data_IF_117393206244
#
_entry.id   IF_117393206244
#
_cell.length_a   1.000
_cell.length_b   1.000
_cell.length_c   1.000
_cell.angle_alpha   90.00
_cell.angle_beta   90.00
_cell.angle_gamma   90.00
#
_symmetry.space_group_name_H-M   'P 1'
#
loop_
_entity.id
_entity.type
_entity.pdbx_description
1 polymer ?
#
# COMPACT_ATOMS: atom_id res chain seq x y z
N UNK A 1 6.57 -4.21 -5.93
CA UNK A 1 8.27 -4.18 -5.69
C UNK A 1 8.21 -4.79 -7.25
N UNK A 2 8.99 -4.91 -7.88
CA UNK A 2 9.23 -4.93 -9.14
C UNK A 2 10.55 -6.04 -9.54
N UNK A 3 10.56 -7.02 -10.00
CA UNK A 3 11.62 -8.08 -10.69
C UNK A 3 11.95 -7.81 -11.51
N UNK A 4 13.40 -7.77 -11.87
CA UNK A 4 14.44 -7.95 -13.21
C UNK A 4 14.31 -7.04 -13.76
N UNK A 5 14.28 -5.88 -12.53
CA UNK A 5 14.74 -4.38 -13.23
C UNK A 5 15.71 -4.00 -11.94
N UNK A 6 16.34 -2.84 -13.02
CA UNK A 6 17.47 -1.67 -11.60
C UNK A 6 16.13 -0.44 -11.98
N UNK A 7 16.85 0.05 -10.77
CA UNK A 7 16.27 1.80 -10.26
C UNK A 7 16.44 2.63 -11.67
N UNK A 8 17.60 2.13 -12.32
CA UNK A 8 18.10 3.39 -13.50
C UNK A 8 17.05 2.74 -15.01
N UNK A 9 17.09 1.27 -14.57
CA UNK A 9 16.54 0.41 -16.28
C UNK A 9 14.69 1.55 -16.28
N UNK A 10 14.36 1.42 -14.74
CA UNK A 10 12.61 2.31 -14.66
C UNK A 10 12.99 3.63 -15.39
N UNK A 11 13.99 4.35 -14.52
CA UNK A 11 13.85 5.88 -15.42
C UNK A 11 14.22 6.07 -16.33
N UNK A 12 15.10 5.54 -17.46
CA UNK A 12 16.29 5.73 -18.52
C UNK A 12 14.51 5.83 -19.39
N UNK A 13 15.32 6.57 -20.27
CA UNK A 13 14.71 7.38 -21.25
C UNK A 13 15.14 7.07 -22.62
N UNK A 14 16.58 6.43 -22.86
CA UNK A 14 17.80 5.93 -23.66
C UNK A 14 17.47 4.16 -24.08
N UNK A 15 16.84 4.21 -25.46
CA UNK A 15 17.31 2.87 -25.87
C UNK A 15 18.37 2.59 -26.95
N UNK A 16 19.25 1.69 -26.21
CA UNK A 16 20.52 1.30 -26.68
C UNK A 16 19.82 1.08 -28.28
N UNK A 17 19.52 0.48 -28.30
CA UNK A 17 19.18 -0.77 -29.65
C UNK A 17 18.99 0.25 -30.72
N UNK A 18 17.64 1.09 -30.22
CA UNK A 18 17.46 1.78 -31.35
C UNK A 18 18.18 3.12 -31.95
N UNK A 19 18.80 3.80 -30.88
CA UNK A 19 20.07 4.44 -30.88
C UNK A 19 19.48 6.29 -30.73
N UNK A 20 17.89 5.61 -29.72
CA UNK A 20 16.81 6.39 -30.05
C UNK A 20 16.28 7.46 -28.56
N UNK A 21 15.36 8.20 -28.27
CA UNK A 21 14.94 8.70 -27.17
C UNK A 21 13.90 7.74 -27.37
N UNK A 22 13.27 7.47 -25.94
CA UNK A 22 11.97 6.78 -26.13
C UNK A 22 11.02 6.70 -24.33
N UNK A 23 10.17 6.58 -24.46
CA UNK A 23 9.30 7.23 -23.01
C UNK A 23 9.73 6.04 -21.77
N UNK A 24 10.26 6.72 -20.55
CA UNK A 24 11.12 5.42 -19.84
C UNK A 24 9.75 4.66 -19.14
N UNK A 25 9.96 3.20 -18.50
CA UNK A 25 9.25 2.89 -17.61
C UNK A 25 8.30 3.68 -16.63
N UNK A 26 9.21 4.16 -15.71
CA UNK A 26 8.37 5.98 -15.00
C UNK A 26 7.17 6.67 -15.88
N UNK A 27 7.71 6.83 -16.98
CA UNK A 27 6.78 7.18 -17.48
C UNK A 27 5.05 6.76 -18.11
N UNK A 28 5.39 5.64 -18.66
CA UNK A 28 4.49 4.62 -19.27
C UNK A 28 3.52 4.02 -17.64
N UNK A 29 4.49 4.14 -16.67
CA UNK A 29 3.33 3.86 -15.10
C UNK A 29 2.62 4.38 -14.85
N UNK A 30 3.12 5.85 -14.98
CA UNK A 30 2.15 7.03 -14.56
C UNK A 30 0.86 7.42 -15.40
N UNK A 31 1.14 7.49 -16.36
CA UNK A 31 0.34 7.03 -17.62
C UNK A 31 -0.86 6.42 -17.66
N UNK A 32 -0.32 4.73 -17.07
CA UNK A 32 -1.26 3.45 -16.82
C UNK A 32 -2.21 4.35 -15.98
N UNK A 33 -1.73 4.55 -14.65
CA UNK A 33 -2.18 5.04 -13.20
C UNK A 33 -3.13 6.17 -13.04
N UNK A 34 -2.62 7.00 -14.58
CA UNK A 34 -3.65 8.36 -14.54
C UNK A 34 -4.71 7.80 -15.36
N UNK A 35 -4.70 7.12 -16.22
CA UNK A 35 -5.73 6.38 -16.93
C UNK A 35 -6.61 5.37 -16.21
N UNK A 36 -5.90 4.71 -15.45
CA UNK A 36 -6.86 3.75 -13.91
C UNK A 36 -7.74 4.18 -13.54
N UNK A 37 -6.77 5.47 -12.46
CA UNK A 37 -7.61 6.33 -11.80
C UNK A 37 -7.99 7.60 -12.22
N UNK A 38 -8.66 7.49 -13.60
CA UNK A 38 -8.98 9.20 -14.22
C UNK A 38 -8.99 9.90 -13.23
N UNK A 39 -7.51 10.36 -13.48
CA UNK A 39 -7.01 11.50 -12.94
C UNK A 39 -6.10 11.88 -13.78
N UNK A 40 -5.68 13.13 -13.82
CA UNK A 40 -4.69 13.66 -14.64
C UNK A 40 -3.04 13.48 -14.36
N UNK A 41 -2.23 12.79 -15.12
CA UNK A 41 -0.95 12.58 -14.95
C UNK A 41 0.11 13.56 -14.01
N UNK A 42 -0.16 14.39 -13.80
CA UNK A 42 0.75 15.21 -13.26
C UNK A 42 0.18 15.09 -11.34
N UNK A 43 -0.88 14.63 -11.66
CA UNK A 43 -1.71 14.16 -10.32
C UNK A 43 -0.70 12.81 -9.61
N UNK A 44 -0.19 12.26 -10.43
CA UNK A 44 0.81 10.95 -10.10
C UNK A 44 2.11 11.01 -9.88
N UNK A 45 2.29 10.61 -8.24
CA UNK A 45 3.60 10.97 -8.20
C UNK A 45 4.37 9.82 -7.90
N UNK A 46 5.51 9.54 -8.55
CA UNK A 46 6.31 8.67 -7.80
C UNK A 46 7.02 8.96 -7.08
N UNK A 47 7.21 9.13 -6.39
CA UNK A 47 8.64 9.50 -5.09
C UNK A 47 9.61 8.61 -4.85
N UNK A 48 9.58 7.63 -5.11
CA UNK A 48 10.95 6.22 -4.89
C UNK A 48 11.12 5.26 -6.05
N UNK A 49 11.97 5.29 -6.28
CA UNK A 49 12.74 4.06 -7.12
C UNK A 49 13.64 3.74 -6.32
N UNK A 50 13.78 2.52 -5.37
CA UNK A 50 15.25 2.25 -4.93
C UNK A 50 15.59 0.72 -5.45
N UNK A 51 16.74 0.47 -6.13
CA UNK A 51 17.33 -0.81 -5.88
C UNK A 51 17.32 -1.46 -4.61
N UNK A 52 16.75 -3.20 -4.37
CA UNK A 52 16.80 -3.37 -3.24
C UNK A 52 17.96 -4.53 -3.48
N UNK A 53 18.09 -5.54 -4.51
CA UNK A 53 18.78 -6.10 -4.55
C UNK A 53 19.62 -6.06 -6.69
N UNK A 54 20.95 -6.27 -6.35
CA UNK A 54 21.31 -6.25 -7.50
C UNK A 54 21.26 -7.01 -8.94
N UNK A 55 21.29 -8.56 -7.78
CA UNK A 55 21.60 -10.26 -8.58
C UNK A 55 20.36 -11.03 -7.58
N UNK A 56 19.53 -11.39 -8.62
CA UNK A 56 18.60 -10.81 -9.65
C UNK A 56 17.90 -9.36 -8.75
N UNK A 57 17.86 -8.60 -10.31
CA UNK A 57 17.59 -6.75 -9.25
C UNK A 57 15.93 -7.16 -8.86
N UNK A 58 16.18 -6.44 -7.85
CA UNK A 58 14.81 -6.44 -7.56
C UNK A 58 14.55 -4.56 -6.90
N UNK A 59 13.42 -4.01 -7.36
CA UNK A 59 13.67 -2.13 -7.28
C UNK A 59 11.93 -2.14 -6.82
N UNK A 60 12.29 -1.45 -6.00
CA UNK A 60 11.06 -0.75 -5.12
C UNK A 60 10.47 0.33 -5.61
N UNK A 61 9.08 0.91 -5.97
CA UNK A 61 8.38 1.82 -6.35
C UNK A 61 7.71 1.90 -5.44
N UNK A 62 7.52 3.29 -5.47
CA UNK A 62 6.45 3.99 -4.40
C UNK A 62 5.74 4.85 -4.93
N UNK A 63 4.42 5.43 -4.98
CA UNK A 63 3.92 6.43 -5.54
C UNK A 63 2.62 6.53 -4.24
N UNK A 64 2.16 7.76 -5.17
CA UNK A 64 1.07 8.58 -4.99
C UNK A 64 0.19 9.26 -5.60
N UNK A 65 -1.31 9.06 -5.28
CA UNK A 65 -2.03 9.94 -6.63
C UNK A 65 -2.53 10.62 -5.85
N UNK A 66 -3.45 12.04 -6.45
CA UNK A 66 -4.32 12.37 -5.93
C UNK A 66 -5.75 12.93 -6.51
N UNK A 67 -6.81 13.41 -6.19
CA UNK A 67 -7.28 14.67 -6.25
C UNK A 67 -8.00 15.77 -5.79
N UNK A 68 -8.90 15.66 -5.75
CA UNK A 68 -9.55 16.31 -4.40
C UNK A 68 -10.15 15.96 -3.27
N UNK A 69 -9.47 14.87 -2.10
CA UNK A 69 -8.21 15.13 -1.65
C UNK A 69 -7.50 13.37 -2.02
N UNK A 70 -6.38 13.52 -1.79
CA UNK A 70 -5.20 12.25 -1.69
C UNK A 70 -5.83 10.81 -2.13
N UNK A 71 -5.73 10.08 -2.79
CA UNK A 71 -6.20 8.43 -2.66
C UNK A 71 -5.29 7.98 -1.86
N UNK A 72 -6.11 7.04 -0.93
CA UNK A 72 -6.01 6.64 0.24
C UNK A 72 -4.74 5.07 -0.16
N UNK A 73 -3.85 5.36 0.24
CA UNK A 73 -3.15 3.65 -0.23
C UNK A 73 -3.50 2.13 -0.58
N UNK A 74 -4.73 2.53 0.30
CA UNK A 74 -5.73 0.63 0.22
C UNK A 74 -6.24 0.71 -1.53
N UNK A 75 -6.81 1.77 -1.56
CA UNK A 75 -7.38 1.87 -3.39
C UNK A 75 -6.10 1.97 -4.00
N UNK A 76 -5.17 2.73 -4.05
CA UNK A 76 -3.98 2.29 -5.31
C UNK A 76 -3.69 0.82 -5.50
N UNK A 77 -2.85 0.59 -4.33
CA UNK A 77 -2.66 -1.31 -4.13
C UNK A 77 -3.81 -1.96 -5.25
N UNK A 78 -5.39 -1.63 -4.60
CA UNK A 78 -6.38 -2.38 -4.82
C UNK A 78 -6.01 -2.01 -6.85
N UNK A 79 -6.31 -1.28 -7.35
CA UNK A 79 -6.11 -0.52 -8.55
C UNK A 79 -5.17 -1.69 -8.98
N UNK A 80 -3.68 -1.26 -8.47
CA UNK A 80 -2.36 -2.06 -9.41
C UNK A 80 -2.96 -3.37 -9.17
N UNK A 81 -3.59 -4.00 -8.14
CA UNK A 81 -3.53 -5.56 -8.10
C UNK A 81 -4.64 -6.21 -9.16
N UNK A 82 -5.75 -4.94 -8.78
CA UNK A 82 -6.90 -5.11 -10.21
C UNK A 82 -6.33 -5.68 -11.59
N UNK A 83 -5.44 -4.85 -12.00
CA UNK A 83 -5.13 -4.09 -13.19
C UNK A 83 -3.49 -4.78 -13.67
N UNK A 84 -3.32 -5.42 -13.00
CA UNK A 84 -1.99 -6.35 -12.65
C UNK A 84 -1.36 -6.54 -14.10
N UNK A 85 -1.72 -7.38 -14.79
CA UNK A 85 -1.12 -7.86 -16.25
C UNK A 85 -1.02 -6.72 -16.94
N UNK A 86 -2.50 -5.89 -17.12
CA UNK A 86 -2.59 -4.97 -18.07
C UNK A 86 -1.04 -3.92 -18.32
N UNK A 87 -0.66 -3.68 -16.23
CA UNK A 87 0.63 -2.55 -16.46
C UNK A 87 1.60 -3.44 -16.44
N UNK A 88 1.41 -4.75 -15.89
CA UNK A 88 3.16 -5.47 -16.66
C UNK A 88 3.22 -5.61 -18.21
N UNK A 89 2.24 -5.71 -18.82
CA UNK A 89 2.24 -5.89 -20.10
C UNK A 89 2.79 -4.13 -20.68
N UNK A 90 1.54 -3.49 -20.44
CA UNK A 90 2.11 -1.75 -20.64
C UNK A 90 3.17 -0.85 -20.29
N UNK A 91 3.91 -1.68 -19.56
CA UNK A 91 4.54 -0.68 -18.92
C UNK A 91 6.45 -1.73 -18.87
N UNK A 92 6.00 -2.85 -19.47
CA UNK A 92 7.15 -3.96 -19.56
C UNK A 92 7.77 -4.07 -18.31
N UNK A 93 7.16 -4.53 -17.57
CA UNK A 93 7.60 -4.39 -15.97
C UNK A 93 7.00 -6.27 -15.35
N UNK A 94 7.88 -6.73 -14.27
CA UNK A 94 7.65 -7.72 -13.17
C UNK A 94 6.91 -7.50 -11.93
N UNK A 95 5.58 -6.97 -11.46
CA UNK A 95 5.30 -6.47 -10.49
C UNK A 95 5.41 -8.03 -9.02
N UNK A 96 6.24 -8.20 -8.51
CA UNK A 96 5.78 -9.48 -7.46
C UNK A 96 5.53 -9.36 -6.25
N UNK A 97 5.40 -8.09 -6.15
CA UNK A 97 4.26 -7.29 -4.87
C UNK A 97 3.87 -6.35 -4.83
N UNK A 98 2.99 -6.09 -4.51
CA UNK A 98 1.72 -4.61 -4.22
C UNK A 98 1.46 -4.22 -2.54
N UNK A 99 1.98 -3.22 -2.60
CA UNK A 99 1.49 -3.30 -0.75
C UNK A 99 3.01 -3.98 -0.04
N UNK A 100 4.32 -3.30 0.04
CA UNK A 100 5.55 -4.42 -0.02
C UNK A 100 5.55 -4.91 1.27
N UNK A 101 5.57 -6.01 1.68
CA UNK A 101 5.19 -6.43 2.82
C UNK A 101 6.41 -7.71 3.14
N UNK A 102 7.54 -7.69 4.56
CA UNK A 102 8.19 -7.97 4.51
C UNK A 102 8.47 -9.26 4.98
N UNK A 103 6.91 -9.01 5.89
CA UNK A 103 6.29 -10.49 6.69
C UNK A 103 5.54 -11.43 6.09
N UNK A 104 5.44 -11.43 4.90
CA UNK A 104 4.57 -12.20 3.97
C UNK A 104 5.10 -13.49 4.22
N UNK A 105 5.99 -14.06 3.96
CA UNK A 105 6.69 -15.51 4.76
C UNK A 105 6.71 -15.13 6.33
N UNK A 106 6.18 -16.65 6.57
CA UNK A 106 6.14 -17.29 8.30
C UNK A 106 7.76 -17.62 8.28
N UNK A 107 8.10 -17.35 9.30
CA UNK A 107 9.56 -17.84 9.94
C UNK A 107 10.49 -17.62 9.18
N UNK A 108 10.41 -16.71 7.52
CA UNK A 108 11.73 -16.26 6.99
C UNK A 108 12.26 -15.23 7.98
N UNK A 109 11.76 -14.16 8.43
CA UNK A 109 12.49 -12.99 9.27
C UNK A 109 12.61 -13.16 10.58
N UNK A 110 10.99 -13.66 11.19
CA UNK A 110 10.95 -13.36 12.52
C UNK A 110 10.60 -15.15 13.18
N UNK A 111 10.63 -15.61 13.64
CA UNK A 111 10.34 -16.81 14.82
C UNK A 111 9.06 -16.10 15.69
N UNK A 112 8.13 -16.52 15.06
CA UNK A 112 6.49 -15.78 16.03
C UNK A 112 6.03 -14.16 15.12
N UNK A 113 5.69 -13.45 15.53
CA UNK A 113 4.95 -12.30 15.47
C UNK A 113 6.03 -11.28 14.50
N UNK A 114 4.65 -11.05 13.60
CA UNK A 114 6.06 -10.33 12.63
C UNK A 114 5.22 -8.82 12.26
N UNK A 115 5.72 -7.37 12.35
CA UNK A 115 5.13 -6.14 11.89
C UNK A 115 5.54 -5.61 10.73
N UNK A 116 5.62 -5.15 9.52
CA UNK A 116 5.56 -3.84 8.76
C UNK A 116 6.19 -3.07 9.11
N UNK A 117 7.39 -2.18 9.42
CA UNK A 117 7.39 -0.71 9.88
C UNK A 117 7.93 -0.06 8.87
N UNK A 118 7.76 1.55 8.30
CA UNK A 118 8.00 1.87 7.00
C UNK A 118 9.11 2.81 8.41
N UNK A 119 10.52 2.78 7.90
CA UNK A 119 11.92 3.84 7.64
C UNK A 119 11.74 5.04 6.87
N UNK A 120 11.86 6.30 7.17
CA UNK A 120 11.79 6.96 6.08
C UNK A 120 13.20 8.25 6.55
N UNK A 121 13.83 8.13 5.73
CA UNK A 121 15.17 8.44 6.01
C UNK A 121 15.33 10.24 5.55
N UNK A 122 16.14 11.01 6.29
CA UNK A 122 16.07 12.51 5.82
C UNK A 122 17.06 12.62 4.61
N UNK A 123 17.99 11.57 4.12
CA UNK A 123 18.93 11.50 3.16
C UNK A 123 18.01 11.28 2.21
N UNK A 124 18.29 11.91 0.56
CA UNK A 124 17.72 11.19 -0.30
C UNK A 124 18.03 9.92 -1.01
N UNK A 125 17.72 9.41 -2.28
CA UNK A 125 17.76 8.32 -2.87
C UNK A 125 17.89 9.20 -4.22
N UNK A 126 19.55 9.05 -4.81
CA UNK A 126 19.29 9.03 -6.35
C UNK A 126 19.46 8.46 -7.13
N UNK A 127 18.92 7.71 -7.70
CA UNK A 127 19.10 7.45 -9.45
C UNK A 127 19.48 8.52 -10.69
N UNK A 128 20.53 7.92 -11.29
CA UNK A 128 21.13 8.41 -12.41
C UNK A 128 21.26 7.57 -13.86
N UNK A 129 20.54 7.61 -14.74
CA UNK A 129 20.68 6.84 -15.75
C UNK A 129 21.13 7.42 -17.20
N UNK A 130 22.11 8.20 -16.70
CA UNK A 130 23.15 9.21 -17.91
C UNK A 130 21.83 10.87 -18.20
N UNK A 131 20.47 10.48 -19.36
CA UNK A 131 20.04 11.08 -20.02
C UNK A 131 19.30 11.44 -18.86
N UNK A 132 18.69 10.93 -17.46
CA UNK A 132 17.47 10.92 -16.51
C UNK A 132 18.21 11.01 -15.37
N UNK A 133 17.96 11.95 -14.62
CA UNK A 133 17.77 11.57 -13.10
C UNK A 133 16.70 11.62 -12.09
N UNK A 134 16.68 10.70 -11.02
CA UNK A 134 15.63 11.15 -9.98
C UNK A 134 15.97 11.25 -8.72
N UNK A 135 15.79 12.43 -7.92
CA UNK A 135 15.97 12.45 -7.15
C UNK A 135 14.42 12.14 -6.03
N UNK A 136 14.27 10.94 -5.18
CA UNK A 136 13.46 10.79 -4.70
C UNK A 136 13.99 11.00 -2.71
N UNK A 137 12.30 10.25 -2.48
CA UNK A 137 12.68 10.19 -0.72
C UNK A 137 13.43 8.49 -0.51
N UNK A 138 14.09 8.32 0.20
CA UNK A 138 14.35 6.80 1.11
C UNK A 138 13.60 6.80 1.70
N UNK A 139 12.93 5.26 1.87
CA UNK A 139 11.79 4.48 2.32
C UNK A 139 11.92 3.19 2.10
N UNK A 140 12.61 2.58 3.43
CA UNK A 140 12.64 1.24 3.43
C UNK A 140 11.42 0.78 3.94
N UNK A 141 10.72 -0.67 3.99
CA UNK A 141 9.71 -1.61 4.28
C UNK A 141 10.96 -2.39 5.43
N UNK A 142 10.84 -2.20 7.05
CA UNK A 142 11.51 -3.58 7.41
C UNK A 142 10.84 -4.75 8.57
N UNK A 143 11.00 -5.43 8.65
CA UNK A 143 10.37 -6.29 9.12
C UNK A 143 10.80 -6.23 10.93
N UNK A 144 9.84 -5.99 12.12
CA UNK A 144 10.20 -5.98 13.06
C UNK A 144 9.47 -7.03 13.70
N UNK A 145 10.27 -8.09 14.52
CA UNK A 145 9.53 -9.18 15.36
C UNK A 145 9.03 -9.27 16.77
N UNK A 146 7.41 -8.05 16.07
CA UNK A 146 6.63 -7.54 17.16
C UNK A 146 5.36 -7.98 16.71
N UNK A 147 4.54 -7.71 17.52
CA UNK A 147 2.94 -7.99 17.47
C UNK A 147 2.42 -6.79 17.54
N UNK A 148 2.49 -6.05 16.11
CA UNK A 148 1.88 -4.24 16.06
C UNK A 148 0.90 -4.32 16.56
N UNK A 149 -0.03 -5.21 16.26
CA UNK A 149 -1.97 -5.18 17.17
C UNK A 149 -2.09 -5.32 18.11
N UNK A 150 -0.81 -5.61 19.09
CA UNK A 150 -0.67 -5.37 20.49
C UNK A 150 0.54 -4.47 21.18
N UNK A 151 1.06 -3.89 19.98
CA UNK A 151 1.95 -2.76 20.70
C UNK A 151 1.22 -1.38 21.20
N UNK A 152 0.98 -1.80 22.60
CA UNK A 152 -0.01 -0.93 23.54
C UNK A 152 1.71 0.41 24.09
N UNK A 153 2.48 0.42 23.27
CA UNK A 153 3.55 1.22 23.72
C UNK A 153 3.08 2.99 23.63
N UNK A 154 2.30 3.04 22.99
CA UNK A 154 1.45 4.51 22.70
C UNK A 154 0.39 4.49 24.02
N UNK A 155 0.21 5.42 24.43
CA UNK A 155 -1.11 5.79 25.56
C UNK A 155 -1.43 6.44 24.66
N UNK A 156 -2.87 5.73 24.53
CA UNK A 156 -4.25 6.12 23.74
C UNK A 156 -4.71 7.00 24.71
N UNK A 157 -5.25 8.32 24.24
CA UNK A 157 -6.09 9.36 24.93
C UNK A 157 -6.90 9.97 23.94
N UNK A 158 -7.88 10.89 24.79
CA UNK A 158 -8.86 11.29 23.58
C UNK A 158 -7.99 12.12 22.87
N UNK A 159 -6.73 12.63 23.04
CA UNK A 159 -5.86 13.62 21.91
C UNK A 159 -5.77 12.72 20.93
N UNK A 160 -5.39 11.60 20.66
CA UNK A 160 -5.06 10.96 19.88
C UNK A 160 -6.06 10.20 18.42
N UNK A 161 -7.65 10.88 19.24
CA UNK A 161 -8.36 10.58 18.01
C UNK A 161 -8.74 8.73 17.72
N UNK A 162 -8.47 8.22 18.61
CA UNK A 162 -8.59 6.72 18.39
C UNK A 162 -10.02 6.18 18.25
N UNK A 163 -11.38 7.01 18.55
CA UNK A 163 -12.66 6.63 17.79
C UNK A 163 -12.84 6.86 16.30
N UNK A 164 -12.88 5.72 15.34
CA UNK A 164 -13.57 5.74 13.84
C UNK A 164 -14.72 6.25 13.75
N UNK A 165 -14.62 6.57 12.77
CA UNK A 165 -16.27 7.50 11.68
C UNK A 165 -17.03 8.61 12.62
N UNK A 166 -15.63 8.98 13.26
CA UNK A 166 -17.15 10.22 14.25
C UNK A 166 -17.52 10.08 15.75
N UNK A 167 -16.84 8.56 15.80
CA UNK A 167 -17.01 8.49 17.61
C UNK A 167 -16.58 9.92 17.74
N UNK A 168 -17.44 9.60 18.60
CA UNK A 168 -17.21 10.58 20.51
C UNK A 168 -16.47 9.88 21.56
N UNK A 169 -15.10 10.36 21.09
CA UNK A 169 -14.32 9.60 22.43
C UNK A 169 -14.33 10.29 23.89
N UNK A 170 -14.23 9.25 24.77
CA UNK A 170 -14.12 9.58 25.95
C UNK A 170 -13.36 8.56 27.16
N UNK A 171 -12.77 9.42 27.76
CA UNK A 171 -11.60 8.61 28.79
C UNK A 171 -12.65 8.36 30.45
N UNK A 172 -12.47 7.26 30.22
CA UNK A 172 -13.05 6.35 31.64
C UNK A 172 -12.24 5.99 32.78
N UNK A 173 -12.66 5.39 33.41
CA UNK A 173 -11.46 5.08 35.22
C UNK A 173 -10.46 3.61 34.59
N UNK A 174 -11.67 2.91 33.71
CA UNK A 174 -11.17 1.55 33.16
C UNK A 174 -10.45 1.79 31.79
N UNK A 175 -10.06 3.23 31.06
CA UNK A 175 -9.25 3.43 29.85
C UNK A 175 -10.24 4.33 28.79
N UNK A 176 -10.18 3.85 27.59
CA UNK A 176 -10.79 4.65 26.52
C UNK A 176 -12.25 4.03 26.04
N UNK A 177 -13.21 4.79 26.17
CA UNK A 177 -14.52 3.86 25.24
C UNK A 177 -14.89 5.15 24.32
N UNK A 178 -15.50 4.66 23.20
CA UNK A 178 -16.37 5.35 22.33
C UNK A 178 -17.57 4.93 22.06
N UNK A 179 -18.07 6.63 21.95
CA UNK A 179 -19.41 6.16 21.64
C UNK A 179 -19.89 6.83 19.97
N UNK A 180 -20.77 5.59 19.48
CA UNK A 180 -20.52 5.69 18.10
C UNK A 180 -22.00 6.01 17.64
N UNK A 181 -21.64 6.71 16.46
CA UNK A 181 -22.76 7.65 15.75
C UNK A 181 -23.84 6.27 14.97
N UNK A 182 -24.99 6.30 14.97
CA UNK A 182 -26.17 5.43 14.06
C UNK A 182 -24.98 4.75 13.46
N UNK A 183 -25.46 3.56 12.82
CA UNK A 183 -24.55 2.85 11.40
C UNK A 183 -23.11 2.25 11.89
N UNK A 184 -22.65 2.78 13.26
CA UNK A 184 -21.27 2.34 13.60
C UNK A 184 -20.85 1.43 14.91
N UNK A 185 -20.37 0.52 14.77
CA UNK A 185 -20.22 -0.30 15.93
C UNK A 185 -18.90 -0.81 16.31
N UNK A 186 -18.88 -1.42 17.80
CA UNK A 186 -17.49 -1.88 17.73
C UNK A 186 -16.96 -0.89 18.92
N UNK A 187 -15.48 -1.48 19.55
CA UNK A 187 -14.85 -0.68 21.20
C UNK A 187 -14.55 0.64 20.36
N UNK A 188 -14.35 0.33 18.99
CA UNK A 188 -13.93 2.34 18.51
C UNK A 188 -14.42 2.58 17.31
N UNK A 189 -15.81 2.07 16.85
CA UNK A 189 -16.72 2.29 16.13
C UNK A 189 -15.91 2.18 14.85
N UNK A 190 -15.25 1.41 14.80
CA UNK A 190 -14.48 0.69 13.40
C UNK A 190 -15.55 -0.40 12.74
N UNK A 191 -16.47 -0.69 12.93
CA UNK A 191 -17.40 -1.98 12.38
C UNK A 191 -18.48 -1.17 11.53
N UNK A 192 -17.92 -1.49 10.23
CA UNK A 192 -19.04 -1.04 9.01
C UNK A 192 -19.82 -2.31 8.84
N UNK A 193 -21.27 -1.97 8.10
CA UNK A 193 -21.84 -2.85 7.21
C UNK A 193 -21.69 -2.07 5.70
N UNK A 194 -21.67 -3.24 5.21
CA UNK A 194 -21.42 -3.01 4.08
C UNK A 194 -22.23 -3.79 2.99
N UNK A 195 -23.44 -3.19 2.33
CA UNK A 195 -23.89 -3.79 1.13
C UNK A 195 -23.23 -3.96 -0.72
N UNK A 196 -23.44 -5.51 -1.30
CA UNK A 196 -22.62 -5.53 -2.61
C UNK A 196 -24.72 -5.66 -3.39
N UNK A 197 -24.08 -5.51 -4.43
CA UNK A 197 -25.41 -5.81 -5.38
C UNK A 197 -25.27 -6.75 -6.69
N UNK A 198 -23.59 -7.25 -6.45
CA UNK A 198 -23.36 -7.96 -7.45
C UNK A 198 -21.84 -7.49 -8.10
N UNK A 199 -21.67 -6.15 -8.42
CA UNK A 199 -20.78 -5.54 -9.20
C UNK A 199 -20.02 -4.63 -8.28
N UNK A 200 -20.19 -4.87 -7.04
CA UNK A 200 -19.40 -4.03 -6.08
C UNK A 200 -18.24 -4.63 -5.27
N UNK A 201 -17.38 -4.04 -5.32
CA UNK A 201 -16.53 -4.14 -4.02
C UNK A 201 -15.83 -3.45 -3.20
N UNK A 202 -15.11 -3.69 -1.72
CA UNK A 202 -14.45 -2.67 -1.15
C UNK A 202 -13.15 -3.04 -0.96
N UNK A 203 -12.20 -2.08 -0.76
CA UNK A 203 -10.64 -2.75 -0.58
C UNK A 203 -10.80 -1.89 1.29
N UNK A 204 -10.34 -2.94 1.86
CA UNK A 204 -10.34 -2.27 3.09
C UNK A 204 -8.29 -2.56 3.18
N UNK A 205 -7.82 -1.64 4.53
CA UNK A 205 -6.43 -1.89 4.66
C UNK A 205 -6.18 -3.67 5.33
N UNK A 206 -4.48 -3.77 4.93
CA UNK A 206 -4.65 -5.42 5.64
C UNK A 206 -4.84 -4.97 6.74
N UNK A 207 -5.65 -6.49 7.94
CA UNK A 207 -4.92 -6.57 9.14
C UNK A 207 -3.52 -6.65 9.94
N UNK A 208 -3.50 -6.01 11.11
CA UNK A 208 -2.24 -6.34 11.73
C UNK A 208 -2.89 -7.89 12.46
N UNK A 209 -1.67 -8.73 12.32
CA UNK A 209 -1.62 -9.76 12.49
C UNK A 209 -0.80 -9.99 13.22
N UNK A 210 -0.96 -11.14 14.60
CA UNK A 210 0.38 -11.81 15.38
C UNK A 210 0.15 -13.29 15.24
N UNK A 211 0.96 -14.16 15.64
CA UNK A 211 0.95 -15.73 15.69
C UNK A 211 -0.01 -16.12 16.11
N UNK A 212 -0.85 -15.48 17.17
CA UNK A 212 -2.42 -15.94 17.32
C UNK A 212 -3.19 -15.09 17.06
N UNK A 213 -3.95 -14.98 16.16
CA UNK A 213 -5.20 -14.29 15.14
C UNK A 213 -6.07 -14.70 14.85
N UNK A 214 -7.21 -13.91 15.43
CA UNK A 214 -8.45 -14.77 14.92
C UNK A 214 -9.55 -14.23 13.95
N UNK A 215 -9.96 -13.95 12.56
CA UNK A 215 -11.15 -13.21 11.65
C UNK A 215 -11.89 -13.73 12.08
N UNK A 216 -13.49 -13.08 12.08
CA UNK A 216 -14.30 -13.20 11.96
C UNK A 216 -15.41 -12.27 11.73
N UNK A 217 -16.75 -12.93 10.65
CA UNK A 217 -16.70 -11.44 10.11
C UNK A 217 -18.01 -12.40 9.20
N UNK A 218 -19.61 -11.46 9.40
CA UNK A 218 -21.20 -11.91 9.29
C UNK A 218 -21.13 -11.19 7.95
N UNK A 219 -21.99 -12.49 7.20
CA UNK A 219 -22.53 -11.68 5.97
C UNK A 219 -23.96 -12.24 6.18
N UNK A 220 -25.12 -12.18 4.87
CA UNK A 220 -26.48 -12.18 4.53
C UNK A 220 -26.25 -12.30 3.09
N UNK A 221 -26.71 -13.40 2.14
CA UNK A 221 -26.59 -13.42 1.26
C UNK A 221 -27.94 -14.03 0.50
N UNK A 222 -28.62 -13.37 -0.90
CA UNK A 222 -29.63 -14.52 -1.59
C UNK A 222 -29.00 -15.36 -2.49
N UNK A 223 -27.83 -15.58 -2.54
CA UNK A 223 -27.00 -15.96 -3.72
C UNK A 223 -26.30 -17.39 -3.27
N UNK A 224 -26.26 -18.25 -4.22
CA UNK A 224 -25.44 -19.63 -3.29
C UNK A 224 -23.96 -19.49 -3.59
N UNK A 225 -23.77 -18.13 -4.14
CA UNK A 225 -22.35 -18.55 -4.49
C UNK A 225 -21.96 -16.65 -4.78
N UNK A 226 -20.50 -16.61 -4.18
CA UNK A 226 -19.86 -15.20 -4.28
C UNK A 226 -19.00 -15.22 -3.59
N UNK A 227 -17.39 -14.50 -3.60
CA UNK A 227 -16.41 -14.35 -3.20
C UNK A 227 -16.69 -12.95 -1.48
N UNK A 228 -16.23 -13.21 -1.22
CA UNK A 228 -16.03 -12.97 0.46
C UNK A 228 -14.72 -12.01 0.84
N UNK A 229 -13.87 -12.46 0.68
CA UNK A 229 -12.61 -12.07 0.90
C UNK A 229 -11.51 -12.76 0.03
#
# INVERSE_FOLDING_TARGET
>A
RIAGITDEDFIRVWNYRTQSLSRSKLDRFKDKLADLLNTDRENVDVFSVQLRRKHPPLTDVRFSAHGSPYYKPVRLNGIVLMHREEIEKDVGVNITMVGIDECLYENQMCEGSCTNTLDISSLPYMVNANKTSLVGVRVDVLAECTCGARNFSKAESCRSSPCFNGGRCMETRYGLSCSCPTGYTGPRCQQTTRSFRGNGWAWYPPLDMCDDSHLSFEFITRKSDGLLL
#
